data_IF_671337068455
#
_entry.id   IF_671337068455
#
_cell.length_a   1.000
_cell.length_b   1.000
_cell.length_c   1.000
_cell.angle_alpha   90.00
_cell.angle_beta   90.00
_cell.angle_gamma   90.00
#
_symmetry.space_group_name_H-M   'P 1'
#
loop_
_entity.id
_entity.type
_entity.pdbx_description
1 polymer ?
#
# COMPACT_ATOMS: atom_id res chain seq x y z
N UNK A 1 -6.59 -22.39 14.53
CA UNK A 1 -7.24 -22.98 15.38
C UNK A 1 -8.22 -22.00 14.93
N UNK A 2 -8.25 -20.43 15.04
CA UNK A 2 -9.25 -19.30 14.62
C UNK A 2 -9.17 -18.98 13.10
N UNK A 3 -7.85 -18.86 12.31
CA UNK A 3 -7.83 -19.29 10.68
C UNK A 3 -8.33 -19.64 10.32
N UNK A 4 -9.02 -21.29 10.46
CA UNK A 4 -9.28 -22.62 10.36
C UNK A 4 -11.01 -22.64 10.34
N UNK A 5 -11.41 -22.00 11.05
CA UNK A 5 -12.93 -21.97 11.49
C UNK A 5 -13.87 -21.57 10.57
N UNK A 6 -14.64 -22.07 9.69
CA UNK A 6 -15.61 -21.79 8.50
C UNK A 6 -16.50 -20.72 9.69
N UNK A 7 -17.27 -19.53 8.64
CA UNK A 7 -18.04 -18.79 9.74
C UNK A 7 -19.48 -18.64 8.61
N UNK A 8 -20.73 -18.83 9.38
CA UNK A 8 -21.67 -18.95 8.28
C UNK A 8 -22.50 -17.51 8.49
N UNK A 9 -23.21 -17.07 7.59
CA UNK A 9 -23.99 -15.93 7.52
C UNK A 9 -24.30 -15.20 8.45
N UNK A 10 -24.50 -16.08 9.78
CA UNK A 10 -25.20 -15.14 10.73
C UNK A 10 -24.39 -15.20 11.67
N UNK A 11 -23.43 -16.24 11.92
CA UNK A 11 -21.41 -15.68 12.90
C UNK A 11 -20.77 -14.38 12.17
N UNK A 12 -20.85 -13.83 10.98
CA UNK A 12 -20.50 -12.49 10.09
C UNK A 12 -21.31 -11.29 10.70
N UNK A 13 -22.45 -11.49 11.40
CA UNK A 13 -22.79 -10.75 11.40
C UNK A 13 -22.93 -10.21 13.40
N UNK A 14 -21.93 -11.16 13.92
CA UNK A 14 -21.76 -10.99 15.37
C UNK A 14 -20.53 -10.55 16.01
N UNK A 15 -20.69 -9.31 16.74
CA UNK A 15 -19.52 -8.49 17.47
C UNK A 15 -18.61 -9.54 17.79
N UNK A 16 -18.85 -10.64 18.60
CA UNK A 16 -17.63 -11.62 19.02
C UNK A 16 -17.73 -12.86 18.39
N UNK A 17 -17.74 -12.75 17.14
CA UNK A 17 -17.10 -14.01 15.87
C UNK A 17 -15.77 -14.36 15.84
N UNK A 18 -15.40 -15.33 15.30
CA UNK A 18 -14.34 -15.71 15.60
C UNK A 18 -13.48 -15.43 14.71
N UNK A 19 -13.99 -14.38 13.59
CA UNK A 19 -12.58 -13.40 13.08
C UNK A 19 -12.33 -12.16 13.86
N UNK A 20 -13.05 -11.26 14.69
CA UNK A 20 -12.95 -10.45 15.63
C UNK A 20 -12.19 -11.07 16.78
N UNK A 21 -12.14 -12.44 17.39
CA UNK A 21 -11.44 -12.66 18.29
C UNK A 21 -9.70 -12.35 17.93
N UNK A 22 -10.36 -13.62 16.39
CA UNK A 22 -8.73 -13.79 16.09
C UNK A 22 -7.88 -12.50 15.92
N UNK A 23 -8.39 -11.43 15.69
CA UNK A 23 -7.86 -9.85 15.45
C UNK A 23 -7.19 -9.42 16.73
N UNK A 24 -8.52 -9.60 18.05
CA UNK A 24 -8.52 -9.29 19.37
C UNK A 24 -6.79 -9.98 20.05
N UNK A 25 -6.87 -11.55 19.38
CA UNK A 25 -5.73 -12.09 19.68
C UNK A 25 -4.15 -11.86 19.51
N UNK A 26 -4.04 -11.47 17.60
CA UNK A 26 -3.12 -10.62 17.20
C UNK A 26 -2.68 -9.41 17.66
N UNK A 27 -4.17 -8.65 18.18
CA UNK A 27 -3.34 -6.94 18.87
C UNK A 27 -2.74 -6.97 20.13
N UNK A 28 -3.18 -8.36 21.02
CA UNK A 28 -2.74 -9.08 22.05
C UNK A 28 -1.27 -9.84 21.88
N UNK A 29 -0.71 -10.49 20.95
CA UNK A 29 0.11 -10.99 20.62
C UNK A 29 1.51 -9.88 20.22
N UNK A 30 0.99 -8.72 19.81
CA UNK A 30 2.09 -7.56 19.22
C UNK A 30 2.38 -6.82 20.31
N UNK A 31 1.30 -6.35 21.46
CA UNK A 31 1.31 -5.67 22.52
C UNK A 31 2.61 -6.39 23.65
N UNK A 32 2.73 -7.78 23.82
CA UNK A 32 3.33 -8.97 23.93
C UNK A 32 4.81 -8.56 23.41
N UNK A 33 4.94 -9.13 22.00
CA UNK A 33 6.05 -9.01 21.17
C UNK A 33 6.57 -7.41 21.59
N UNK A 34 5.83 -6.07 21.54
CA UNK A 34 6.76 -4.91 21.75
C UNK A 34 7.43 -4.71 23.29
N UNK A 35 6.79 -5.36 24.39
CA UNK A 35 6.92 -5.52 25.48
C UNK A 35 7.97 -6.40 25.90
N UNK A 36 8.21 -7.52 25.03
CA UNK A 36 9.62 -8.82 25.17
C UNK A 36 10.66 -8.58 24.63
N UNK A 37 10.53 -7.09 23.57
CA UNK A 37 11.33 -6.43 22.59
C UNK A 37 11.71 -4.89 23.75
N UNK A 38 11.26 -4.38 24.39
CA UNK A 38 11.62 -3.55 25.69
C UNK A 38 12.67 -4.06 26.75
N UNK A 39 12.29 -5.30 27.50
CA UNK A 39 12.76 -5.71 28.27
C UNK A 39 14.16 -6.61 28.00
N UNK A 40 14.36 -7.02 26.44
CA UNK A 40 15.48 -7.51 25.87
C UNK A 40 16.56 -6.28 25.52
N UNK A 41 15.95 -4.82 25.75
CA UNK A 41 16.39 -3.84 25.49
C UNK A 41 16.47 -3.90 23.67
N UNK A 42 15.96 -4.27 22.70
CA UNK A 42 15.98 -4.63 21.35
C UNK A 42 15.03 -3.43 20.56
N UNK A 43 15.56 -3.26 19.15
CA UNK A 43 13.95 -3.02 18.71
C UNK A 43 13.24 -3.50 18.09
N UNK A 44 12.03 -3.21 18.08
CA UNK A 44 10.79 -4.05 17.71
C UNK A 44 10.16 -4.43 16.51
N UNK A 45 11.72 -3.41 15.36
CA UNK A 45 11.19 -3.41 13.75
C UNK A 45 11.18 -5.00 13.36
N UNK A 46 10.34 -5.11 12.47
CA UNK A 46 10.06 -6.70 12.62
C UNK A 46 10.75 -7.47 10.83
N UNK A 47 11.20 -6.55 9.95
CA UNK A 47 12.31 -6.31 8.90
C UNK A 47 11.20 -6.12 7.81
N UNK A 48 10.01 -5.86 7.85
CA UNK A 48 8.76 -5.55 6.91
C UNK A 48 9.64 -4.89 5.71
N UNK A 49 9.26 -4.90 4.28
CA UNK A 49 9.59 -3.89 3.20
C UNK A 49 8.62 -2.38 3.63
N UNK A 50 7.89 -2.38 4.45
CA UNK A 50 7.35 -0.92 4.79
C UNK A 50 8.18 -0.26 5.89
N UNK A 51 9.15 -1.30 6.48
CA UNK A 51 10.37 -0.71 7.28
C UNK A 51 11.56 -0.02 6.72
N UNK A 52 12.12 -0.39 5.40
CA UNK A 52 13.11 -0.19 4.40
C UNK A 52 12.34 1.81 3.96
N UNK A 53 13.77 2.09 3.86
CA UNK A 53 14.12 3.58 3.69
C UNK A 53 13.60 3.35 2.20
N UNK A 54 12.99 4.35 1.56
CA UNK A 54 12.81 4.94 0.29
C UNK A 54 13.71 5.89 -0.37
N UNK A 55 14.91 5.41 -0.87
CA UNK A 55 15.88 5.98 -1.31
C UNK A 55 15.35 7.06 -3.25
N UNK A 56 15.59 8.77 -2.52
CA UNK A 56 14.72 9.55 -3.87
C UNK A 56 16.41 9.71 -4.97
N UNK A 57 16.40 9.57 -6.06
CA UNK A 57 17.50 10.09 -6.84
C UNK A 57 17.18 10.56 -8.27
N UNK A 58 15.77 11.05 -8.28
CA UNK A 58 15.02 11.35 -9.54
C UNK A 58 15.28 12.45 -10.49
N UNK A 59 16.29 13.49 -9.49
CA UNK A 59 16.40 14.69 -10.15
C UNK A 59 17.83 14.55 -10.16
N UNK A 60 18.83 15.42 -11.00
CA UNK A 60 20.72 15.76 -10.53
C UNK A 60 20.78 16.96 -9.62
N UNK A 61 19.96 17.12 -9.23
CA UNK A 61 19.90 18.61 -7.65
C UNK A 61 20.08 17.30 -6.38
N UNK A 62 21.07 16.50 -5.87
CA UNK A 62 21.23 16.40 -4.60
C UNK A 62 20.65 16.56 -3.18
N UNK A 63 20.42 18.02 -3.31
CA UNK A 63 19.75 19.03 -2.71
C UNK A 63 18.27 18.81 -2.35
N UNK A 64 17.96 18.58 -3.43
CA UNK A 64 15.73 18.44 -3.87
C UNK A 64 16.00 16.84 -3.35
N UNK A 65 16.72 15.67 -3.62
CA UNK A 65 16.64 14.45 -3.79
C UNK A 65 16.41 13.97 -2.05
N UNK A 66 18.02 14.74 -1.39
CA UNK A 66 17.82 14.59 0.25
C UNK A 66 16.91 14.99 0.70
N UNK A 67 16.45 16.54 0.58
CA UNK A 67 15.12 17.10 0.64
C UNK A 67 13.99 16.36 0.88
N UNK A 68 13.27 15.88 -0.36
CA UNK A 68 12.06 15.12 -0.62
C UNK A 68 12.23 13.30 0.51
N UNK A 69 13.22 13.39 -0.38
CA UNK A 69 13.68 11.38 0.58
C UNK A 69 13.17 11.98 2.53
N UNK A 70 14.64 12.68 3.03
CA UNK A 70 13.87 12.59 4.74
C UNK A 70 12.60 12.74 4.50
N UNK A 71 11.81 13.50 3.69
CA UNK A 71 10.28 14.30 4.01
C UNK A 71 9.56 12.50 4.40
N UNK A 72 9.69 12.39 3.20
CA UNK A 72 8.60 10.71 2.66
C UNK A 72 9.45 9.59 3.55
N UNK A 73 10.08 9.52 3.89
CA UNK A 73 10.91 8.47 5.27
C UNK A 73 10.60 9.33 6.82
N UNK A 74 10.54 10.30 6.96
CA UNK A 74 10.22 10.73 8.39
C UNK A 74 8.10 10.94 8.40
N UNK A 75 7.44 11.39 7.24
CA UNK A 75 5.89 11.44 7.39
C UNK A 75 5.49 10.04 7.55
N UNK A 76 6.29 9.13 6.84
CA UNK A 76 5.49 7.58 6.77
C UNK A 76 4.27 7.51 5.68
N UNK A 77 3.79 9.02 5.14
CA UNK A 77 2.26 8.95 4.69
C UNK A 77 2.97 9.34 2.75
N UNK A 78 1.72 9.05 2.19
CA UNK A 78 1.80 9.19 0.60
C UNK A 78 2.01 11.04 0.63
N UNK A 79 2.95 11.26 0.14
CA UNK A 79 2.82 13.03 -0.56
C UNK A 79 2.23 13.08 -1.27
N UNK A 80 0.90 14.35 -1.71
CA UNK A 80 0.66 14.90 -2.58
C UNK A 80 1.40 15.72 -3.51
N UNK A 81 1.35 16.18 -4.75
CA UNK A 81 1.99 17.20 -5.48
C UNK A 81 2.72 18.13 -5.20
N UNK A 82 1.91 18.83 -4.31
CA UNK A 82 2.23 20.26 -4.11
C UNK A 82 2.81 19.83 -2.63
N UNK A 83 3.21 19.29 -1.95
CA UNK A 83 4.24 19.02 -0.93
C UNK A 83 5.34 18.90 -1.50
N UNK A 84 5.45 17.99 -2.64
CA UNK A 84 7.04 17.96 -3.58
C UNK A 84 7.27 18.80 -4.23
N UNK A 85 6.15 19.64 -4.63
CA UNK A 85 6.94 21.11 -5.36
C UNK A 85 7.56 22.09 -4.17
N UNK A 86 6.74 22.06 -2.76
CA UNK A 86 6.91 23.15 -1.93
C UNK A 86 8.72 22.86 -1.49
N UNK A 87 8.63 21.31 -1.40
CA UNK A 87 9.98 20.96 -1.36
C UNK A 87 10.55 21.36 -2.15
N UNK A 88 10.86 21.33 -3.41
CA UNK A 88 11.92 21.51 -4.79
C UNK A 88 11.75 23.07 -4.54
N UNK A 89 10.86 23.96 -4.01
CA UNK A 89 11.23 25.56 -4.34
C UNK A 89 12.14 25.21 -3.21
N UNK A 90 11.42 25.12 -1.78
CA UNK A 90 12.85 25.10 -0.63
C UNK A 90 13.82 24.82 -0.71
N UNK A 91 14.38 23.79 -1.42
CA UNK A 91 15.40 23.18 -1.96
C UNK A 91 16.04 24.33 -2.65
N UNK A 92 15.58 24.92 -3.89
CA UNK A 92 16.34 26.14 -4.57
C UNK A 92 16.52 27.15 -4.06
N UNK A 93 15.70 27.51 -3.59
CA UNK A 93 16.05 29.00 -2.70
C UNK A 93 16.76 28.64 -1.14
N UNK A 94 17.30 27.59 -0.98
CA UNK A 94 18.40 27.24 0.31
C UNK A 94 19.36 26.86 -0.46
N UNK A 95 19.67 26.51 -1.49
CA UNK A 95 20.70 26.42 -1.84
C UNK A 95 21.39 26.92 -3.41
N UNK A 96 20.60 27.92 -3.56
CA UNK A 96 20.74 28.99 -4.61
C UNK A 96 20.65 28.34 -6.20
N UNK A 97 20.17 27.30 -6.51
CA UNK A 97 19.97 26.72 -6.88
C UNK A 97 20.04 26.73 -8.80
N UNK A 98 19.54 28.28 -8.66
CA UNK A 98 18.66 29.16 -9.93
C UNK A 98 17.74 28.41 -10.85
N UNK A 99 16.98 27.64 -10.09
CA UNK A 99 16.16 27.18 -11.29
C UNK A 99 14.77 28.30 -11.22
N UNK A 100 14.45 28.13 -12.68
CA UNK A 100 12.80 29.08 -13.03
C UNK A 100 11.75 28.10 -12.35
N UNK A 101 10.57 28.44 -12.36
CA UNK A 101 9.54 28.28 -11.80
C UNK A 101 9.21 26.88 -12.85
N UNK A 102 9.37 26.95 -14.43
CA UNK A 102 9.23 26.03 -15.03
C UNK A 102 9.80 24.84 -14.96
N UNK A 103 11.19 25.20 -14.37
CA UNK A 103 11.64 23.77 -14.20
C UNK A 103 11.99 23.55 -12.74
N UNK A 104 11.25 23.87 -11.66
CA UNK A 104 10.83 23.32 -10.07
C UNK A 104 9.56 22.78 -10.62
N UNK A 105 8.81 23.20 -11.22
CA UNK A 105 7.44 22.80 -11.51
C UNK A 105 7.45 20.94 -12.39
N UNK A 106 8.35 21.26 -13.35
CA UNK A 106 8.85 19.59 -14.66
C UNK A 106 9.83 18.92 -13.46
N UNK A 107 10.77 19.27 -12.14
CA UNK A 107 11.32 18.37 -11.49
C UNK A 107 10.67 17.85 -10.20
N UNK A 108 9.79 18.84 -10.26
CA UNK A 108 8.66 18.18 -9.02
C UNK A 108 7.88 17.19 -9.62
N UNK A 109 7.06 17.05 -10.91
CA UNK A 109 6.50 16.34 -11.55
C UNK A 109 7.08 15.03 -11.67
N UNK A 110 8.19 14.80 -12.58
CA UNK A 110 9.30 13.48 -12.01
C UNK A 110 9.57 13.05 -10.27
N UNK A 111 9.82 13.78 -9.87
CA UNK A 111 9.89 13.51 -8.51
C UNK A 111 8.83 12.46 -7.64
N UNK A 112 8.02 13.57 -8.08
CA UNK A 112 6.35 13.37 -7.34
C UNK A 112 5.94 11.81 -8.05
N UNK A 113 6.09 11.40 -9.54
CA UNK A 113 5.82 10.39 -9.85
C UNK A 113 6.88 9.12 -9.72
N UNK A 114 8.15 9.25 -9.50
CA UNK A 114 8.95 8.19 -8.98
C UNK A 114 9.08 7.92 -7.44
N UNK A 115 8.91 8.59 -6.64
CA UNK A 115 8.36 8.47 -5.10
C UNK A 115 7.19 7.99 -4.89
N UNK A 116 6.50 8.19 -6.00
CA UNK A 116 4.75 7.90 -5.78
C UNK A 116 4.84 6.25 -6.64
N UNK A 117 5.63 6.11 -7.19
CA UNK A 117 6.06 4.44 -8.01
C UNK A 117 7.13 4.09 -6.55
N UNK A 118 7.65 4.24 -6.03
CA UNK A 118 8.44 3.74 -5.15
C UNK A 118 7.82 3.26 -3.57
N UNK A 119 7.25 4.31 -3.24
CA UNK A 119 5.85 4.22 -2.48
C UNK A 119 4.69 2.89 -2.64
N UNK A 120 4.34 2.68 -4.13
CA UNK A 120 3.34 2.31 -4.38
C UNK A 120 4.04 0.33 -4.34
N UNK A 121 5.45 0.48 -4.76
CA UNK A 121 6.10 -0.78 -5.16
C UNK A 121 6.21 -1.31 -3.58
N UNK A 122 7.17 -0.53 -2.71
CA UNK A 122 7.33 -1.22 -1.23
C UNK A 122 5.61 -1.45 -0.84
N UNK A 123 4.60 -0.85 -0.66
CA UNK A 123 3.48 -1.46 -0.52
C UNK A 123 2.60 -2.46 -0.88
N UNK A 124 3.11 -2.86 -1.96
CA UNK A 124 2.45 -3.87 -3.03
C UNK A 124 3.57 -5.21 -2.58
N UNK A 125 5.40 -5.14 -2.48
CA UNK A 125 6.04 -6.00 -1.74
C UNK A 125 5.55 -6.16 -0.69
N UNK A 126 5.27 -4.80 0.39
CA UNK A 126 4.92 -5.57 1.86
C UNK A 126 3.80 -6.37 1.84
N UNK A 127 2.74 -6.39 1.02
CA UNK A 127 1.37 -6.79 0.89
C UNK A 127 1.80 -8.13 0.33
N UNK A 128 2.36 -8.47 -0.67
CA UNK A 128 2.58 -9.83 -1.18
C UNK A 128 3.33 -10.61 0.09
N UNK A 129 4.59 -10.33 0.24
CA UNK A 129 5.29 -10.88 0.99
C UNK A 129 4.80 -11.10 2.46
N UNK A 130 3.72 -10.36 3.02
CA UNK A 130 3.14 -10.82 4.48
C UNK A 130 1.54 -10.55 3.96
N UNK A 131 1.29 -11.34 3.30
CA UNK A 131 -0.42 -11.17 2.94
C UNK A 131 -0.31 -13.34 3.25
N UNK A 132 -1.83 -13.04 3.75
CA UNK A 132 -2.29 -14.59 4.45
C UNK A 132 -1.95 -15.51 5.21
N UNK A 133 -1.86 -16.52 5.57
CA UNK A 133 -1.39 -17.08 7.26
C UNK A 133 -0.57 -18.49 6.38
N UNK A 134 -0.32 -19.46 7.34
CA UNK A 134 -0.58 -20.61 6.96
C UNK A 134 -0.88 -21.51 6.41
N UNK A 135 -2.33 -21.38 6.49
CA UNK A 135 -3.24 -22.00 4.84
C UNK A 135 -3.10 -21.84 3.83
N UNK A 136 -2.10 -21.06 3.36
CA UNK A 136 -2.30 -20.03 1.76
C UNK A 136 -0.40 -19.92 1.60
N UNK A 137 0.51 -20.28 3.06
CA UNK A 137 1.79 -20.53 2.39
C UNK A 137 1.91 -21.84 1.33
N UNK A 138 1.54 -22.52 1.37
CA UNK A 138 1.55 -24.08 0.16
C UNK A 138 0.97 -23.39 -1.03
N UNK A 139 0.53 -22.39 -0.97
CA UNK A 139 -0.41 -22.52 -2.77
C UNK A 139 0.36 -22.55 -3.83
N UNK A 140 0.73 -23.54 -4.46
CA UNK A 140 1.24 -23.95 -5.72
C UNK A 140 0.84 -22.72 -6.98
N UNK A 141 0.80 -22.11 -7.38
CA UNK A 141 0.33 -21.23 -8.88
C UNK A 141 -0.03 -22.12 -10.01
N UNK A 142 0.71 -23.45 -9.81
CA UNK A 142 0.42 -24.46 -10.59
C UNK A 142 -0.53 -25.72 -10.69
N UNK A 143 -1.20 -25.05 -9.62
CA UNK A 143 -2.15 -26.46 -8.59
C UNK A 143 -3.49 -25.23 -9.19
N UNK A 144 -3.99 -24.91 -9.81
CA UNK A 144 -5.32 -24.15 -10.42
C UNK A 144 -5.85 -24.75 -10.76
N UNK A 145 -6.94 -25.22 -10.34
CA UNK A 145 -8.47 -26.28 -10.69
C UNK A 145 -8.85 -25.87 -11.74
N UNK A 146 -8.85 -24.35 -12.43
CA UNK A 146 -9.32 -23.81 -13.51
C UNK A 146 -8.46 -24.27 -14.93
N UNK A 147 -7.58 -24.96 -14.44
CA UNK A 147 -6.73 -25.25 -15.52
C UNK A 147 -7.03 -26.40 -16.55
N UNK A 148 -7.74 -27.33 -15.80
CA UNK A 148 -8.15 -28.91 -15.24
C UNK A 148 -9.52 -28.56 -16.07
N UNK A 149 -10.68 -27.82 -15.39
CA UNK A 149 -11.81 -27.90 -15.46
C UNK A 149 -12.45 -26.58 -16.62
N UNK A 150 -12.68 -26.83 -17.52
CA UNK A 150 -13.16 -25.93 -18.48
C UNK A 150 -14.01 -25.11 -18.05
N UNK A 151 -15.03 -25.97 -17.62
CA UNK A 151 -16.61 -25.10 -17.45
C UNK A 151 -16.23 -24.60 -16.04
N UNK A 152 -15.36 -24.41 -15.39
CA UNK A 152 -14.98 -23.37 -14.18
C UNK A 152 -14.64 -22.56 -14.65
N UNK A 153 -13.22 -22.80 -15.62
CA UNK A 153 -12.41 -21.78 -16.50
C UNK A 153 -13.78 -20.89 -17.12
N UNK A 154 -14.56 -21.03 -18.01
CA UNK A 154 -15.51 -20.23 -18.52
C UNK A 154 -16.63 -19.98 -17.49
N UNK A 155 -16.74 -20.46 -16.49
CA UNK A 155 -17.55 -19.32 -15.43
C UNK A 155 -16.22 -18.51 -14.65
N UNK A 156 -15.48 -18.77 -14.50
CA UNK A 156 -14.47 -17.34 -14.25
C UNK A 156 -14.39 -16.25 -15.03
N UNK A 157 -14.08 -16.43 -16.18
CA UNK A 157 -13.93 -16.06 -17.93
C UNK A 157 -15.10 -14.83 -17.47
N UNK A 158 -16.47 -15.94 -17.03
CA UNK A 158 -17.69 -14.51 -16.77
C UNK A 158 -17.63 -13.96 -15.54
N UNK A 159 -17.23 -14.27 -15.07
CA UNK A 159 -17.20 -13.39 -13.48
C UNK A 159 -16.20 -12.52 -13.59
N UNK A 160 -15.02 -12.93 -14.20
CA UNK A 160 -14.25 -11.53 -14.41
C UNK A 160 -14.97 -10.45 -15.22
N UNK A 161 -15.32 -10.91 -16.53
CA UNK A 161 -15.93 -9.85 -17.68
C UNK A 161 -17.09 -9.10 -16.24
N UNK A 162 -17.72 -9.52 -15.66
CA UNK A 162 -19.05 -9.16 -14.58
C UNK A 162 -18.23 -8.28 -13.75
N UNK A 163 -17.36 -8.77 -13.07
CA UNK A 163 -16.33 -7.61 -11.86
C UNK A 163 -15.94 -6.29 -12.79
N UNK A 164 -15.60 -6.34 -14.17
CA UNK A 164 -14.83 -5.46 -14.37
C UNK A 164 -15.94 -4.28 -14.98
N UNK A 165 -17.14 -4.66 -16.05
CA UNK A 165 -18.44 -4.20 -15.94
C UNK A 165 -19.02 -3.19 -14.56
N UNK A 166 -19.10 -4.18 -13.05
CA UNK A 166 -19.82 -3.73 -12.33
C UNK A 166 -18.73 -2.71 -11.99
N UNK A 167 -16.86 -2.82 -11.49
CA UNK A 167 -16.32 -1.67 -11.33
C UNK A 167 -16.46 -0.50 -11.84
N UNK A 168 -16.71 -0.13 -13.38
CA UNK A 168 -16.59 0.61 -14.14
C UNK A 168 -18.18 1.13 -13.88
N UNK A 169 -19.34 0.39 -13.85
CA UNK A 169 -20.53 0.80 -13.56
C UNK A 169 -20.32 2.31 -12.33
N UNK A 170 -19.72 1.84 -11.04
CA UNK A 170 -19.82 2.24 -9.73
C UNK A 170 -18.65 3.37 -10.02
N UNK A 171 -17.53 3.75 -10.50
CA UNK A 171 -16.92 4.41 -10.90
C UNK A 171 -17.64 5.44 -11.50
N UNK A 172 -18.27 4.93 -13.02
CA UNK A 172 -18.80 6.03 -13.98
C UNK A 172 -20.10 6.67 -13.08
N UNK A 173 -20.84 5.83 -12.32
CA UNK A 173 -22.14 6.31 -11.47
C UNK A 173 -21.36 7.76 -10.20
N UNK A 174 -20.51 7.95 -9.79
CA UNK A 174 -20.08 8.60 -8.72
C UNK A 174 -19.36 9.44 -9.56
N UNK A 175 -18.54 9.44 -10.74
CA UNK A 175 -18.20 10.84 -11.56
C UNK A 175 -19.38 11.30 -12.30
N UNK A 176 -20.46 10.90 -12.54
CA UNK A 176 -21.73 11.69 -13.14
C UNK A 176 -22.24 12.49 -11.93
N UNK A 177 -22.50 11.52 -10.91
CA UNK A 177 -22.79 12.38 -9.33
C UNK A 177 -22.40 13.50 -9.30
N UNK A 178 -20.63 13.59 -9.28
CA UNK A 178 -20.09 14.50 -9.19
C UNK A 178 -20.26 15.68 -9.63
N UNK A 179 -20.73 15.80 -11.40
CA UNK A 179 -20.80 16.48 -12.23
C UNK A 179 -22.36 17.22 -12.22
N UNK A 180 -23.42 16.28 -11.54
CA UNK A 180 -24.55 17.00 -11.16
C UNK A 180 -24.69 17.99 -9.74
N UNK A 181 -23.80 17.63 -9.39
CA UNK A 181 -23.11 18.38 -8.01
C UNK A 181 -22.93 19.96 -8.03
N UNK A 182 -21.85 19.75 -9.62
CA UNK A 182 -21.05 21.08 -9.77
C UNK A 182 -22.22 21.99 -10.63
#
# INVERSE_FOLDING_TARGET
>A
RYQAHELTLDEMTEENSVYVEESKLKDRFMKIFNKVCALKKVNSATGRAIERKITVASCRFPEINRKVEQYVNKSKKFPDYYSVHYLVKRANLKHNLMLSESQQQSIARTVFTEVGEAIQHRRKSDYLLNRGSYLTEKIDELTDPASIDPKLEEKLAENSKRARTQLNSVLEKYSRKQVDIE
#
